data_IF_195668838105
#
_entry.id   IF_195668838105
#
_cell.length_a   1.000
_cell.length_b   1.000
_cell.length_c   1.000
_cell.angle_alpha   90.00
_cell.angle_beta   90.00
_cell.angle_gamma   90.00
#
_symmetry.space_group_name_H-M   'P 1'
#
loop_
_entity.id
_entity.type
_entity.pdbx_description
1 polymer ?
#
# COMPACT_ATOMS: atom_id res chain seq x y z
N UNK A 1 -1.50 7.72 0.20
CA UNK A 1 -0.80 9.02 0.80
C UNK A 1 -1.17 10.10 -0.67
N UNK A 2 -1.68 11.46 -0.31
CA UNK A 2 -1.97 12.19 -1.47
C UNK A 2 -2.67 13.23 -0.84
N UNK A 3 -3.19 13.16 0.67
CA UNK A 3 -3.51 14.23 1.52
C UNK A 3 -3.06 15.06 2.15
N UNK A 4 -1.54 15.07 2.74
CA UNK A 4 -0.89 15.79 3.25
C UNK A 4 0.17 16.63 2.52
N UNK A 5 0.37 16.12 1.62
CA UNK A 5 1.21 17.22 0.34
C UNK A 5 0.94 18.61 0.16
N UNK A 6 -0.32 18.28 -0.60
CA UNK A 6 -1.44 19.20 -0.78
C UNK A 6 -1.66 20.34 0.16
N UNK A 7 -2.20 20.07 1.26
CA UNK A 7 -2.12 20.48 2.57
C UNK A 7 -1.26 21.50 3.17
N UNK A 8 0.32 20.59 3.11
CA UNK A 8 1.54 21.19 3.51
C UNK A 8 1.46 22.82 2.92
N UNK A 9 1.42 22.42 1.07
CA UNK A 9 1.69 23.20 0.01
C UNK A 9 0.76 24.64 0.61
N UNK A 10 -1.02 24.19 0.61
CA UNK A 10 -1.47 24.94 0.79
C UNK A 10 -1.43 25.94 2.35
N UNK A 11 -0.63 25.42 3.45
CA UNK A 11 -0.23 26.08 4.58
C UNK A 11 0.81 27.04 4.06
N UNK A 12 1.36 26.32 3.13
CA UNK A 12 2.38 27.50 3.13
C UNK A 12 2.23 28.83 2.17
N UNK A 13 1.64 28.42 1.32
CA UNK A 13 0.48 29.60 0.12
C UNK A 13 -0.14 30.85 1.34
N UNK A 14 -1.03 29.90 2.31
CA UNK A 14 -1.39 31.25 3.54
C UNK A 14 -0.53 31.88 3.46
N UNK A 15 0.62 31.14 4.73
CA UNK A 15 1.51 32.15 5.49
C UNK A 15 2.27 33.03 4.28
N UNK A 16 2.83 32.57 3.33
CA UNK A 16 3.16 33.71 2.72
C UNK A 16 2.31 34.86 2.40
N UNK A 17 1.11 34.70 1.96
CA UNK A 17 0.00 35.67 1.43
C UNK A 17 0.24 36.67 2.99
N UNK A 18 0.26 36.10 3.99
CA UNK A 18 0.00 36.87 5.01
C UNK A 18 1.41 37.68 5.94
N UNK A 19 2.40 37.44 5.64
CA UNK A 19 3.84 37.38 5.64
C UNK A 19 4.37 36.49 7.31
N UNK A 20 3.57 35.19 7.39
CA UNK A 20 3.63 34.35 8.33
C UNK A 20 5.13 33.45 7.66
N UNK A 21 6.03 33.65 8.82
CA UNK A 21 7.39 32.65 8.71
C UNK A 21 8.44 33.23 7.14
N UNK A 22 9.22 32.46 7.23
CA UNK A 22 9.79 32.76 5.67
C UNK A 22 9.73 32.48 4.52
N UNK A 23 9.12 33.34 3.31
CA UNK A 23 8.67 33.03 1.96
C UNK A 23 9.77 32.13 1.33
N UNK A 24 8.44 31.10 0.91
CA UNK A 24 8.88 30.21 0.30
C UNK A 24 8.20 30.15 -0.88
N UNK A 25 9.21 29.93 -2.21
CA UNK A 25 8.53 30.39 -3.53
C UNK A 25 8.70 28.66 -4.06
N UNK A 26 7.53 28.61 -3.85
CA UNK A 26 6.75 27.13 -3.99
C UNK A 26 6.64 27.09 -6.02
N UNK A 27 7.32 26.13 -6.57
CA UNK A 27 7.37 25.83 -7.96
C UNK A 27 5.65 24.81 -8.64
N UNK A 28 5.50 24.20 -7.10
CA UNK A 28 4.89 22.68 -7.73
C UNK A 28 4.54 21.54 -7.28
N UNK A 29 4.17 21.00 -6.98
CA UNK A 29 4.39 19.55 -6.11
C UNK A 29 3.80 18.60 -6.86
N UNK A 30 4.94 17.67 -6.45
CA UNK A 30 4.01 15.64 -7.56
C UNK A 30 3.31 14.99 -6.40
N UNK A 31 2.62 14.15 -6.93
CA UNK A 31 2.19 13.33 -6.01
C UNK A 31 2.24 11.62 -6.80
N UNK A 32 2.93 10.78 -6.46
CA UNK A 32 2.82 9.57 -7.19
C UNK A 32 1.51 8.69 -6.52
N UNK A 33 0.55 8.04 -7.50
CA UNK A 33 -0.63 7.22 -7.43
C UNK A 33 -0.78 8.26 -6.01
N UNK A 34 -1.61 8.85 -6.27
CA UNK A 34 -2.03 9.83 -5.06
C UNK A 34 -3.28 8.73 -4.35
N UNK A 35 -3.91 8.83 -3.11
CA UNK A 35 -4.92 8.74 -3.17
C UNK A 35 -5.75 10.10 -3.05
N UNK A 36 -6.87 10.70 -3.55
CA UNK A 36 -7.05 12.02 -3.65
C UNK A 36 -8.83 11.91 -3.36
N UNK A 37 -9.57 11.31 -4.13
CA UNK A 37 -10.82 11.63 -3.49
C UNK A 37 -11.57 10.21 -3.06
N UNK A 38 -12.33 9.82 -1.91
CA UNK A 38 -12.43 8.39 -2.00
C UNK A 38 -13.39 7.58 -2.99
N UNK A 39 -14.56 8.05 -3.50
CA UNK A 39 -15.00 7.52 -3.95
C UNK A 39 -14.81 7.58 -5.39
N UNK A 40 -14.11 8.30 -5.87
CA UNK A 40 -13.34 8.33 -7.41
C UNK A 40 -12.21 7.13 -7.52
N UNK A 41 -11.44 6.96 -6.44
CA UNK A 41 -10.36 5.95 -6.08
C UNK A 41 -10.92 5.05 -6.15
N UNK A 42 -11.82 4.41 -5.33
CA UNK A 42 -12.72 3.33 -5.12
C UNK A 42 -13.34 2.67 -6.48
N UNK A 43 -14.20 3.75 -7.07
CA UNK A 43 -14.81 3.43 -8.46
C UNK A 43 -14.45 3.16 -9.65
N UNK A 44 -12.97 3.74 -10.07
CA UNK A 44 -12.41 3.67 -10.70
C UNK A 44 -11.28 2.28 -10.93
N UNK A 45 -11.57 1.49 -9.80
CA UNK A 45 -10.69 0.38 -9.67
C UNK A 45 -11.81 -0.59 -10.58
N UNK A 46 -12.70 -0.93 -10.10
CA UNK A 46 -13.47 -1.76 -10.98
C UNK A 46 -13.71 -1.50 -12.77
N UNK A 47 -13.45 -0.45 -13.31
CA UNK A 47 -13.41 0.46 -14.36
C UNK A 47 -11.70 -0.19 -15.16
N UNK A 48 -10.91 0.25 -14.69
CA UNK A 48 -8.90 -0.52 -14.65
C UNK A 48 -9.23 -1.54 -14.22
N UNK A 49 -9.73 -2.47 -13.43
CA UNK A 49 -9.89 -4.00 -14.21
C UNK A 49 -9.85 -4.73 -15.27
N UNK A 50 -11.49 -4.35 -15.31
CA UNK A 50 -12.03 -4.52 -16.72
C UNK A 50 -10.85 -4.35 -18.16
N UNK A 51 -10.76 -2.53 -17.67
CA UNK A 51 -9.79 -2.31 -19.33
C UNK A 51 -8.26 -3.08 -18.88
N UNK A 52 -7.84 -3.82 -17.90
CA UNK A 52 -6.72 -4.58 -17.58
C UNK A 52 -6.99 -5.89 -17.75
N UNK A 53 -8.33 -6.60 -18.85
CA UNK A 53 -8.25 -7.93 -18.91
C UNK A 53 -8.66 -8.15 -17.63
N UNK A 54 -8.92 -7.90 -16.23
CA UNK A 54 -8.69 -8.55 -14.51
C UNK A 54 -10.51 -9.49 -14.64
N UNK A 55 -10.99 -8.52 -15.35
CA UNK A 55 -12.49 -8.68 -15.55
C UNK A 55 -13.21 -9.07 -16.75
N UNK A 56 -13.61 -9.61 -17.04
CA UNK A 56 -14.65 -10.20 -17.98
C UNK A 56 -15.49 -9.04 -18.44
N UNK A 57 -15.74 -8.52 -19.75
CA UNK A 57 -16.98 -7.43 -20.15
C UNK A 57 -18.23 -7.85 -19.74
N UNK A 58 -18.88 -9.31 -19.06
CA UNK A 58 -19.91 -9.59 -18.47
C UNK A 58 -20.09 -8.85 -17.47
N UNK A 59 -19.01 -9.44 -16.60
CA UNK A 59 -19.04 -9.12 -15.34
C UNK A 59 -18.90 -7.69 -14.80
N UNK A 60 -17.69 -6.92 -15.76
CA UNK A 60 -17.89 -5.66 -15.66
C UNK A 60 -19.45 -4.92 -16.04
N UNK A 61 -20.13 -5.21 -17.17
CA UNK A 61 -21.40 -4.29 -17.45
C UNK A 61 -22.08 -5.16 -16.56
N UNK A 62 -22.28 -5.75 -15.97
CA UNK A 62 -23.16 -6.77 -14.49
C UNK A 62 -22.84 -5.73 -13.24
N UNK A 63 -21.79 -5.40 -13.26
CA UNK A 63 -21.79 -4.65 -11.56
C UNK A 63 -22.09 -3.30 -12.15
N UNK A 64 -22.06 -3.04 -13.04
CA UNK A 64 -22.17 -0.98 -13.74
C UNK A 64 -23.55 -1.30 -13.52
N UNK A 65 -24.26 -2.22 -14.26
CA UNK A 65 -26.15 -1.62 -14.16
C UNK A 65 -26.69 -2.13 -13.04
N UNK A 66 -25.78 -2.92 -12.46
CA UNK A 66 -26.88 -3.07 -11.13
C UNK A 66 -26.66 -2.33 -9.75
N UNK A 67 -25.13 -1.52 -10.23
CA UNK A 67 -24.89 -0.70 -8.99
C UNK A 67 -24.59 1.01 -9.40
N UNK A 68 -24.54 0.94 -10.45
CA UNK A 68 -25.15 2.50 -11.32
C UNK A 68 -24.04 3.16 -10.77
N UNK A 69 -22.62 2.14 -11.17
CA UNK A 69 -21.19 2.99 -10.71
C UNK A 69 -20.86 3.13 -9.91
N UNK A 70 -21.49 3.31 -8.84
CA UNK A 70 -20.52 3.35 -7.42
C UNK A 70 -21.16 1.89 -6.82
N UNK A 71 -19.34 1.68 -6.90
CA UNK A 71 -18.83 0.52 -6.31
C UNK A 71 -18.62 0.55 -4.45
N UNK A 72 -18.34 2.03 -4.34
CA UNK A 72 -17.64 2.09 -2.92
C UNK A 72 -19.03 2.37 -1.95
N UNK A 73 -19.65 3.37 -2.31
CA UNK A 73 -21.05 3.85 -1.15
C UNK A 73 -22.04 2.84 -1.70
N UNK A 74 -22.15 1.78 -1.64
CA UNK A 74 -23.14 0.80 -1.98
C UNK A 74 -24.78 0.71 -1.13
N UNK A 75 -25.73 0.69 -1.65
CA UNK A 75 -26.87 0.64 -0.74
C UNK A 75 -26.81 -0.81 -0.16
N UNK A 76 -26.93 -0.90 1.33
CA UNK A 76 -27.06 -2.56 1.44
C UNK A 76 -28.23 -3.62 1.30
N UNK A 77 -29.20 -2.84 0.63
CA UNK A 77 -30.67 -3.12 0.12
C UNK A 77 -30.48 -3.73 -1.24
N UNK A 78 -29.55 -3.04 -1.99
CA UNK A 78 -29.23 -3.47 -3.01
C UNK A 78 -28.40 -5.00 -3.09
N UNK A 79 -29.27 -6.11 -3.18
CA UNK A 79 -29.16 -7.36 -3.15
C UNK A 79 -27.83 -8.21 -4.57
N UNK A 80 -28.79 -6.88 -5.55
CA UNK A 80 -28.09 -7.22 -6.87
C UNK A 80 -26.79 -7.14 -7.25
N UNK A 81 -26.60 -5.72 -6.63
CA UNK A 81 -24.87 -5.40 -6.53
C UNK A 81 -24.45 -5.16 -5.52
N UNK A 82 -24.39 -6.17 -4.21
CA UNK A 82 -23.78 -7.09 -3.78
C UNK A 82 -23.24 -7.96 -4.25
N UNK A 83 -24.05 -9.01 -4.90
CA UNK A 83 -23.95 -10.22 -5.76
C UNK A 83 -23.21 -9.67 -6.52
N UNK A 84 -23.30 -8.84 -7.63
CA UNK A 84 -22.54 -8.73 -8.79
C UNK A 84 -20.68 -8.41 -8.16
N UNK A 85 -20.60 -7.35 -6.86
CA UNK A 85 -19.67 -7.22 -6.30
C UNK A 85 -18.87 -8.25 -5.64
N UNK A 86 -19.63 -9.44 -5.27
CA UNK A 86 -18.69 -10.34 -5.04
C UNK A 86 -17.99 -11.39 -5.90
N UNK A 87 -18.90 -11.22 -7.28
CA UNK A 87 -18.60 -12.12 -8.11
C UNK A 87 -17.00 -11.34 -8.84
N UNK A 88 -16.99 -9.85 -8.57
CA UNK A 88 -16.00 -8.93 -8.89
C UNK A 88 -14.67 -9.07 -8.23
N UNK A 89 -15.01 -9.22 -6.83
CA UNK A 89 -13.98 -9.62 -5.44
C UNK A 89 -13.68 -11.23 -5.83
N UNK A 90 -14.36 -11.94 -6.07
CA UNK A 90 -13.57 -13.50 -6.71
C UNK A 90 -12.91 -13.28 -7.90
N UNK A 91 -12.89 -12.62 -8.72
CA UNK A 91 -12.49 -12.52 -9.74
C UNK A 91 -10.87 -11.83 -9.33
N UNK A 92 -10.80 -11.00 -8.80
CA UNK A 92 -9.73 -9.88 -9.09
C UNK A 92 -8.68 -10.11 -7.34
N UNK A 93 -9.58 -10.91 -6.34
CA UNK A 93 -9.61 -11.47 -4.79
C UNK A 93 -7.96 -11.97 -4.81
N UNK A 94 -7.39 -12.98 -5.76
CA UNK A 94 -5.97 -12.95 -6.10
C UNK A 94 -4.84 -12.44 -6.60
N UNK A 95 -4.92 -10.96 -7.12
CA UNK A 95 -4.58 -9.73 -7.47
C UNK A 95 -3.47 -9.23 -6.02
N UNK A 96 -2.44 -8.77 -6.51
CA UNK A 96 -1.70 -7.70 -5.98
C UNK A 96 -1.82 -6.44 -6.22
N UNK A 97 -3.18 -5.55 -5.86
CA UNK A 97 -3.86 -4.48 -5.70
C UNK A 97 -2.40 -3.31 -5.98
N UNK A 98 -1.27 -3.21 -5.08
CA UNK A 98 -0.39 -2.19 -5.23
C UNK A 98 0.30 -2.73 -6.91
N UNK A 99 0.78 -3.85 -7.65
CA UNK A 99 1.40 -4.37 -8.80
C UNK A 99 0.96 -5.69 -9.50
N UNK A 100 -0.07 -5.12 -10.56
CA UNK A 100 -1.20 -6.31 -10.46
C UNK A 100 -0.54 -7.29 -11.94
N UNK A 101 0.96 -7.14 -12.11
CA UNK A 101 1.62 -8.15 -12.84
C UNK A 101 2.56 -8.59 -11.74
N UNK A 102 2.38 -8.46 -10.61
CA UNK A 102 3.16 -9.25 -9.49
C UNK A 102 2.40 -10.16 -9.32
N UNK A 103 3.01 -11.75 -8.73
CA UNK A 103 2.38 -12.57 -7.88
C UNK A 103 1.31 -12.26 -6.77
N UNK A 104 0.51 -13.25 -6.42
CA UNK A 104 0.00 -13.19 -5.40
C UNK A 104 0.62 -13.63 -4.56
N UNK A 105 0.63 -12.28 -3.46
CA UNK A 105 1.43 -12.79 -1.54
C UNK A 105 0.29 -12.74 -0.98
N UNK A 106 0.39 -13.51 0.04
CA UNK A 106 -0.36 -13.80 0.97
C UNK A 106 0.86 -13.12 2.25
N UNK A 107 0.52 -11.88 2.51
CA UNK A 107 0.87 -11.26 3.65
C UNK A 107 0.99 -12.04 4.99
N UNK A 108 0.06 -13.12 5.62
CA UNK A 108 0.24 -13.57 6.64
C UNK A 108 1.22 -14.52 6.75
N UNK A 109 1.92 -14.98 5.39
CA UNK A 109 2.85 -16.35 5.00
C UNK A 109 4.00 -15.10 4.85
N UNK A 110 4.40 -13.81 4.83
CA UNK A 110 5.67 -13.32 4.77
C UNK A 110 6.56 -13.52 5.68
N UNK A 111 8.06 -13.70 5.30
CA UNK A 111 8.91 -13.98 6.08
C UNK A 111 8.92 -12.87 7.49
N UNK A 112 8.84 -11.26 6.86
CA UNK A 112 8.58 -10.24 8.06
C UNK A 112 7.72 -10.53 9.27
N UNK A 113 6.14 -11.20 8.96
CA UNK A 113 5.17 -11.03 9.88
C UNK A 113 5.84 -12.68 10.65
N UNK A 114 6.81 -13.50 10.21
CA UNK A 114 6.92 -14.45 11.29
C UNK A 114 8.33 -13.82 12.14
N UNK A 115 8.70 -12.95 11.85
CA UNK A 115 10.13 -12.24 12.30
C UNK A 115 9.31 -11.21 13.07
N UNK A 116 8.58 -10.54 13.01
CA UNK A 116 7.50 -9.21 13.97
C UNK A 116 7.40 -10.08 14.90
N UNK A 117 6.74 -11.60 15.06
CA UNK A 117 6.39 -12.34 16.36
C UNK A 117 7.43 -12.94 17.55
N UNK A 118 8.79 -12.82 17.38
CA UNK A 118 9.64 -13.56 17.59
C UNK A 118 10.52 -12.55 18.82
N UNK A 119 10.74 -11.42 18.66
CA UNK A 119 11.54 -10.55 19.14
C UNK A 119 12.84 -10.65 18.37
N UNK A 120 13.15 -9.21 18.74
CA UNK A 120 14.57 -8.60 17.88
C UNK A 120 15.77 -9.49 18.22
N UNK A 121 15.77 -10.55 18.81
CA UNK A 121 17.35 -10.71 19.01
C UNK A 121 18.22 -11.74 18.51
N UNK A 122 17.90 -12.30 17.30
CA UNK A 122 18.85 -12.48 16.36
C UNK A 122 18.36 -12.89 14.94
N UNK A 123 18.14 -11.69 14.45
CA UNK A 123 18.12 -11.95 13.00
C UNK A 123 18.90 -12.47 12.28
N UNK A 124 20.60 -11.82 12.47
CA UNK A 124 21.74 -12.62 11.75
C UNK A 124 22.29 -13.41 11.35
N UNK A 125 21.33 -14.82 12.19
CA UNK A 125 21.58 -16.07 11.96
C UNK A 125 20.00 -16.44 11.58
N UNK A 126 19.14 -16.29 12.24
CA UNK A 126 18.22 -16.14 11.34
C UNK A 126 17.87 -16.54 9.44
N UNK A 127 18.21 -15.21 9.44
CA UNK A 127 18.44 -14.56 7.92
C UNK A 127 18.68 -15.41 6.68
N UNK A 128 20.01 -16.21 7.03
CA UNK A 128 20.96 -16.81 6.31
C UNK A 128 20.46 -18.91 6.27
N UNK A 129 19.67 -19.01 7.48
CA UNK A 129 19.34 -20.02 7.22
C UNK A 129 17.58 -19.91 6.78
N UNK A 130 17.14 -19.05 6.56
CA UNK A 130 15.36 -18.97 6.23
C UNK A 130 15.53 -18.62 4.77
N UNK A 131 17.15 -18.06 4.25
CA UNK A 131 16.69 -17.99 2.56
C UNK A 131 16.76 -19.50 1.91
N UNK A 132 17.49 -20.97 2.84
CA UNK A 132 17.18 -21.88 2.58
C UNK A 132 16.00 -22.68 2.35
N UNK A 133 15.12 -21.91 2.89
CA UNK A 133 13.92 -22.74 3.19
C UNK A 133 13.21 -22.32 1.58
N UNK A 134 12.57 -23.59 1.07
CA UNK A 134 11.76 -23.48 0.18
C UNK A 134 10.65 -23.10 -0.43
N UNK A 135 9.96 -22.22 0.49
CA UNK A 135 8.97 -21.71 0.69
C UNK A 135 8.78 -20.15 0.78
N UNK A 136 10.74 -20.09 0.48
CA UNK A 136 10.52 -18.73 0.36
C UNK A 136 11.39 -18.16 -1.30
N UNK A 137 11.98 -19.27 -1.78
CA UNK A 137 11.91 -19.66 -3.13
C UNK A 137 10.70 -19.92 -4.10
N UNK A 138 9.62 -20.46 -3.80
CA UNK A 138 8.61 -20.44 -4.35
C UNK A 138 7.70 -19.32 -4.55
N UNK A 139 7.62 -18.39 -3.88
CA UNK A 139 6.91 -17.11 -4.28
C UNK A 139 7.97 -15.68 -3.97
N UNK A 140 8.88 -15.30 -4.44
CA UNK A 140 9.30 -13.98 -3.96
C UNK A 140 8.42 -12.55 -4.44
N UNK A 141 8.08 -12.63 -3.34
CA UNK A 141 7.00 -11.51 -2.67
C UNK A 141 7.70 -10.00 -2.51
N UNK A 142 7.42 -8.66 -3.17
CA UNK A 142 8.40 -7.40 -3.40
C UNK A 142 8.09 -6.97 -1.75
N UNK A 143 7.24 -7.77 -0.88
CA UNK A 143 7.46 -7.21 0.41
C UNK A 143 8.69 -7.91 1.55
N UNK A 144 8.60 -9.25 0.43
CA UNK A 144 10.01 -9.70 1.53
C UNK A 144 11.50 -9.04 1.28
N UNK A 145 11.85 -8.51 0.60
CA UNK A 145 12.69 -7.44 0.53
C UNK A 145 12.77 -5.99 0.86
N UNK A 146 11.96 -5.76 1.95
CA UNK A 146 11.80 -5.08 2.74
C UNK A 146 12.63 -4.96 4.02
N UNK A 147 12.81 -6.66 4.11
CA UNK A 147 13.38 -7.13 5.18
C UNK A 147 14.70 -6.74 4.91
N UNK A 148 15.71 -6.12 4.07
CA UNK A 148 16.61 -5.76 4.02
C UNK A 148 17.00 -4.15 4.31
N UNK A 149 16.10 -3.33 4.15
CA UNK A 149 15.97 -2.35 4.99
C UNK A 149 15.90 -1.98 6.16
N UNK A 150 15.01 -2.86 6.57
CA UNK A 150 14.92 -3.46 8.52
C UNK A 150 16.39 -4.01 9.10
N UNK A 151 17.23 -4.94 8.47
CA UNK A 151 18.68 -5.42 8.33
C UNK A 151 19.37 -3.99 8.73
N UNK A 152 19.64 -3.42 7.58
CA UNK A 152 21.10 -2.63 7.27
C UNK A 152 20.60 -1.36 8.16
N UNK A 153 18.80 -1.01 8.65
CA UNK A 153 18.54 0.11 9.29
C UNK A 153 19.22 -0.46 10.53
N UNK A 154 19.14 -1.62 11.24
CA UNK A 154 19.41 -2.17 12.37
C UNK A 154 20.89 -2.35 12.90
N UNK A 155 21.67 -2.32 11.43
CA UNK A 155 23.00 -2.60 11.65
C UNK A 155 23.79 -1.78 12.78
N UNK A 156 24.73 -2.45 13.70
CA UNK A 156 25.27 -1.87 14.49
C UNK A 156 26.21 -0.21 13.80
N UNK A 157 26.86 -1.10 13.31
CA UNK A 157 27.81 0.00 12.35
C UNK A 157 27.25 0.95 11.38
N UNK A 158 26.00 0.81 10.76
CA UNK A 158 25.43 1.88 9.83
C UNK A 158 24.77 2.81 10.61
N UNK A 159 24.22 1.98 12.26
CA UNK A 159 23.59 3.26 13.47
C UNK A 159 24.90 3.95 13.83
N UNK A 160 25.98 3.61 13.72
CA UNK A 160 27.27 4.33 14.61
C UNK A 160 27.78 5.55 13.47
N UNK A 161 27.73 5.25 12.31
CA UNK A 161 27.73 6.31 10.95
C UNK A 161 26.81 7.07 10.65
N UNK A 162 25.79 6.65 11.21
CA UNK A 162 24.21 7.74 11.09
C UNK A 162 24.38 8.58 12.05
N UNK A 163 25.22 8.13 13.06
CA UNK A 163 24.93 8.85 14.41
C UNK A 163 23.59 8.73 15.25
N UNK A 164 23.29 7.81 14.90
CA UNK A 164 21.76 6.80 15.29
C UNK A 164 21.96 7.12 16.85
N UNK A 165 21.29 7.81 17.82
CA UNK A 165 21.31 7.35 19.11
C UNK A 165 20.35 6.55 19.75
N UNK A 166 20.11 5.76 20.74
CA UNK A 166 19.70 5.32 21.88
C UNK A 166 19.21 6.12 22.24
N UNK A 167 17.45 5.96 22.56
CA UNK A 167 16.17 6.56 23.51
C UNK A 167 15.84 4.94 24.07
N UNK A 168 16.07 5.03 25.34
CA UNK A 168 15.19 3.79 25.82
C UNK A 168 13.93 4.89 26.58
N UNK A 169 12.70 4.15 25.76
CA UNK A 169 11.24 4.87 26.52
C UNK A 169 11.02 4.11 28.05
N UNK A 170 11.42 4.96 28.89
CA UNK A 170 10.73 4.76 30.00
C UNK A 170 9.07 4.63 30.55
N UNK A 171 9.18 3.54 31.15
CA UNK A 171 7.73 3.22 30.90
C UNK A 171 6.92 4.33 32.32
#
# INVERSE_FOLDING_TARGET
>A
MGILVPMIVQEIYNGNEVGEGPQINIKGYLLGNPFTDTSGDYNSRIQFANHMALLSDAIYKSAEENCDGEYWKIDPNNSLCIQALQVVDKCIGRIRLPHILEPYCDDSNTLKFYLSRRGLGTLDKIFMDTWSLPQVQKQSCRVDNYLYSYVWANNRDVRKVLHVHEVSCSK
#
